data_IF_220086507843
#
_entry.id   IF_220086507843
#
_cell.length_a   1.000
_cell.length_b   1.000
_cell.length_c   1.000
_cell.angle_alpha   90.00
_cell.angle_beta   90.00
_cell.angle_gamma   90.00
#
_symmetry.space_group_name_H-M   'P 1'
#
loop_
_entity.id
_entity.type
_entity.pdbx_description
1 polymer ?
#
# COMPACT_ATOMS: atom_id res chain seq x y z
N UNK A 1 0.03 29.39 11.86
CA UNK A 1 -1.39 28.82 11.92
C UNK A 1 -0.75 27.10 12.34
N UNK A 2 -0.88 26.89 13.64
CA UNK A 2 -1.11 25.62 14.33
C UNK A 2 -2.28 24.68 13.56
N UNK A 3 -1.53 23.26 12.93
CA UNK A 3 -2.39 22.16 12.50
C UNK A 3 -3.04 21.24 13.96
N UNK A 4 -4.41 21.18 13.67
CA UNK A 4 -4.88 20.63 14.76
C UNK A 4 -4.76 19.61 15.25
N UNK A 5 -5.02 18.67 16.42
CA UNK A 5 -4.51 17.57 16.71
C UNK A 5 -5.90 16.59 15.47
N UNK A 6 -4.82 15.18 15.26
CA UNK A 6 -5.44 14.54 14.30
C UNK A 6 -6.98 13.54 14.76
N UNK A 7 -7.13 13.83 15.85
CA UNK A 7 -8.29 12.73 17.02
C UNK A 7 -9.48 13.48 16.34
N UNK A 8 -10.09 14.33 16.30
CA UNK A 8 -11.14 15.17 15.71
C UNK A 8 -11.71 15.55 14.48
N UNK A 9 -12.18 14.64 13.88
CA UNK A 9 -12.89 14.61 12.41
C UNK A 9 -14.05 14.13 13.05
N UNK A 10 -15.24 14.54 13.27
CA UNK A 10 -16.76 14.34 12.96
C UNK A 10 -16.64 13.17 12.37
N UNK A 11 -17.74 12.23 12.75
CA UNK A 11 -18.15 10.76 12.55
C UNK A 11 -18.12 11.02 10.88
N UNK A 12 -17.31 11.22 10.11
CA UNK A 12 -17.63 11.24 8.58
C UNK A 12 -17.64 9.37 7.98
N UNK A 13 -18.51 8.91 7.21
CA UNK A 13 -18.44 7.92 6.41
C UNK A 13 -16.87 8.18 5.87
N UNK A 14 -16.03 7.02 6.08
CA UNK A 14 -15.30 6.75 5.38
C UNK A 14 -15.21 6.63 3.74
N UNK A 15 -14.94 7.21 3.09
CA UNK A 15 -15.22 7.26 1.47
C UNK A 15 -14.35 6.21 1.05
N UNK A 16 -14.48 5.36 -0.24
CA UNK A 16 -14.19 4.20 -0.70
C UNK A 16 -12.73 4.76 -0.80
N UNK A 17 -11.53 4.10 -0.87
CA UNK A 17 -10.49 4.44 -1.16
C UNK A 17 -10.56 4.73 -2.38
N UNK A 18 -9.25 5.56 -2.99
CA UNK A 18 -9.42 5.70 -4.47
C UNK A 18 -8.34 4.43 -5.24
N UNK A 19 -7.15 4.39 -4.55
CA UNK A 19 -6.22 3.65 -5.05
C UNK A 19 -5.69 3.04 -4.02
N UNK A 20 -4.97 1.61 -5.04
CA UNK A 20 -3.75 1.02 -3.85
C UNK A 20 -2.61 0.37 -4.72
N UNK A 21 -1.98 0.75 -3.52
CA UNK A 21 -0.37 0.73 -4.06
C UNK A 21 0.30 -0.60 -3.76
N UNK A 22 0.39 -1.40 -4.66
CA UNK A 22 0.82 -2.99 -4.73
C UNK A 22 2.71 -3.42 -4.86
N UNK A 23 3.20 -3.27 -3.69
CA UNK A 23 4.89 -3.57 -3.68
C UNK A 23 4.83 -4.81 -3.99
N UNK A 24 4.97 -5.47 -5.10
CA UNK A 24 5.18 -6.69 -5.33
C UNK A 24 6.27 -7.29 -5.43
N UNK A 25 7.62 -6.76 -5.20
CA UNK A 25 8.73 -7.14 -4.80
C UNK A 25 9.56 -5.85 -4.61
N UNK A 26 10.42 -6.22 -3.70
CA UNK A 26 11.95 -5.32 -3.07
C UNK A 26 13.05 -5.45 -4.11
N UNK A 27 13.24 -6.51 -5.01
CA UNK A 27 14.58 -6.52 -5.76
C UNK A 27 15.03 -5.30 -6.71
N UNK A 28 15.35 -4.57 -6.56
CA UNK A 28 15.91 -3.58 -7.84
C UNK A 28 17.33 -3.75 -7.71
N UNK A 29 17.95 -3.65 -8.90
CA UNK A 29 19.05 -3.77 -9.75
C UNK A 29 19.80 -2.71 -9.56
N UNK A 30 19.14 -1.05 -9.00
CA UNK A 30 19.63 -0.03 -8.89
C UNK A 30 20.48 0.08 -7.50
N UNK A 31 21.54 1.01 -7.70
CA UNK A 31 22.09 1.66 -6.51
C UNK A 31 21.92 2.78 -6.40
N UNK A 32 20.72 3.20 -5.71
CA UNK A 32 20.56 4.65 -5.70
C UNK A 32 21.09 5.40 -4.37
N UNK A 33 21.82 6.33 -4.24
CA UNK A 33 21.40 7.18 -2.94
C UNK A 33 21.32 6.99 -1.87
N UNK A 34 20.08 7.16 -2.32
CA UNK A 34 18.82 7.06 -1.81
C UNK A 34 17.77 6.27 -1.85
N UNK A 35 16.93 5.38 -1.15
CA UNK A 35 15.91 5.01 -1.33
C UNK A 35 14.84 5.04 -0.60
N UNK A 36 13.74 5.35 -1.01
CA UNK A 36 11.72 5.33 -0.49
C UNK A 36 12.08 3.71 0.29
N UNK A 37 12.82 2.54 0.15
CA UNK A 37 12.33 1.79 0.98
C UNK A 37 12.76 1.31 1.85
N UNK A 38 12.44 0.97 2.74
CA UNK A 38 13.54 0.32 4.06
C UNK A 38 14.47 -0.40 4.30
N UNK A 39 15.62 0.06 5.12
CA UNK A 39 16.61 -0.61 5.02
C UNK A 39 16.69 -2.26 5.11
N UNK A 40 15.53 -2.58 5.88
CA UNK A 40 15.57 -3.93 5.70
C UNK A 40 14.25 -4.28 4.94
N UNK A 41 14.42 -5.48 4.26
CA UNK A 41 13.40 -5.56 2.82
C UNK A 41 12.86 -7.28 3.24
N UNK A 42 11.58 -7.50 2.73
CA UNK A 42 11.35 -8.95 3.23
C UNK A 42 12.40 -10.19 1.69
N UNK A 43 12.98 -11.14 2.43
CA UNK A 43 13.81 -11.72 1.81
C UNK A 43 12.87 -12.72 0.11
N UNK A 44 14.14 -13.10 -0.44
CA UNK A 44 13.32 -13.51 -1.69
C UNK A 44 12.54 -14.47 -1.50
N UNK A 45 11.04 -15.21 -1.94
CA UNK A 45 10.57 -16.40 -1.30
C UNK A 45 9.38 -15.84 -0.58
N UNK A 46 9.68 -14.65 0.22
CA UNK A 46 8.48 -14.39 1.46
C UNK A 46 7.47 -13.42 0.81
N UNK A 47 7.87 -13.35 -0.41
CA UNK A 47 6.66 -12.63 -0.92
C UNK A 47 5.26 -13.07 -1.26
N UNK A 48 4.10 -12.79 -1.63
CA UNK A 48 3.11 -12.86 -1.33
C UNK A 48 2.69 -13.91 -2.46
N UNK A 49 1.80 -14.88 -2.46
CA UNK A 49 1.56 -15.98 -3.43
C UNK A 49 0.62 -15.40 -4.44
N UNK A 50 0.58 -15.84 -5.85
CA UNK A 50 -0.15 -15.25 -6.74
C UNK A 50 -1.44 -15.37 -6.43
N UNK A 51 -2.07 -16.61 -5.61
CA UNK A 51 -3.34 -16.52 -5.18
C UNK A 51 -3.85 -16.22 -4.27
N UNK A 52 -2.63 -15.25 -2.87
CA UNK A 52 -3.18 -13.94 -2.13
C UNK A 52 -3.15 -12.98 -2.78
N UNK A 53 -2.44 -12.42 -4.18
CA UNK A 53 -2.51 -11.50 -4.58
C UNK A 53 -3.88 -11.51 -5.40
N UNK A 54 -4.37 -12.24 -6.13
CA UNK A 54 -5.77 -12.39 -6.60
C UNK A 54 -7.07 -12.50 -5.91
N UNK A 55 -6.56 -12.88 -4.31
CA UNK A 55 -7.49 -13.08 -2.96
C UNK A 55 -8.12 -11.13 -3.01
N UNK A 56 -6.57 -10.53 -2.85
CA UNK A 56 -6.58 -9.40 -2.12
C UNK A 56 -6.90 -8.44 -3.36
N UNK A 57 -6.58 -8.47 -4.42
CA UNK A 57 -7.36 -7.55 -5.69
C UNK A 57 -8.87 -7.71 -5.56
N UNK A 58 -9.23 -8.67 -5.12
CA UNK A 58 -11.02 -9.42 -5.45
C UNK A 58 -11.77 -8.16 -3.73
N UNK A 59 -11.10 -8.56 -3.38
CA UNK A 59 -11.01 -7.71 -1.80
C UNK A 59 -11.23 -6.27 -2.44
N UNK A 60 -10.04 -5.59 -2.79
CA UNK A 60 -9.78 -4.47 -2.88
C UNK A 60 -10.97 -3.81 -3.55
N UNK A 61 -11.36 -4.23 -4.86
CA UNK A 61 -12.30 -4.49 -5.61
C UNK A 61 -13.72 -4.14 -4.94
N UNK A 62 -13.91 -4.83 -4.33
CA UNK A 62 -15.05 -5.04 -3.41
C UNK A 62 -15.35 -4.48 -2.15
N UNK A 63 -13.79 -2.88 -2.14
CA UNK A 63 -13.91 -2.42 -1.29
C UNK A 63 -13.84 -0.13 -1.60
N UNK A 64 -14.12 -0.93 -3.06
CA UNK A 64 -14.15 0.38 -4.29
C UNK A 64 -13.66 0.58 -4.91
N UNK A 65 -11.94 0.27 -4.44
CA UNK A 65 -10.94 0.82 -5.11
C UNK A 65 -11.03 0.96 -6.89
N UNK A 66 -10.76 1.87 -7.00
CA UNK A 66 -10.48 2.07 -8.63
C UNK A 66 -9.44 2.19 -9.69
N UNK A 67 -8.12 2.39 -8.79
CA UNK A 67 -6.88 2.60 -9.06
C UNK A 67 -5.48 1.13 -8.67
N UNK A 68 -5.15 0.44 -9.62
CA UNK A 68 -3.90 -0.27 -8.60
C UNK A 68 -2.60 0.32 -9.44
N UNK A 69 -1.82 0.45 -8.48
CA UNK A 69 -0.28 1.27 -8.68
C UNK A 69 0.82 0.36 -8.67
#
# INVERSE_FOLDING_TARGET
MSKPPPDQRPDATVAPPLGLLAELTHRCPLQCPYCYNPLSLSGRGEELSTESWQQLFAAARALGVLQLH
#
